data_IF_007575326312
#
_entry.id   IF_007575326312
#
_cell.length_a   1.000
_cell.length_b   1.000
_cell.length_c   1.000
_cell.angle_alpha   90.00
_cell.angle_beta   90.00
_cell.angle_gamma   90.00
#
_symmetry.space_group_name_H-M   'P 1'
#
loop_
_entity.id
_entity.type
_entity.pdbx_description
1 polymer ?
#
# COMPACT_ATOMS: atom_id res chain seq x y z
N UNK A 1 6.25 17.32 9.65
CA UNK A 1 5.47 17.25 8.65
C UNK A 1 4.61 16.18 8.83
N UNK A 2 3.10 16.99 8.68
CA UNK A 2 1.91 15.53 8.96
C UNK A 2 2.04 14.87 7.52
N UNK A 3 2.41 13.65 7.59
CA UNK A 3 2.03 12.64 6.25
C UNK A 3 1.51 12.76 5.48
N UNK A 4 1.19 12.46 3.90
CA UNK A 4 0.43 12.50 3.50
C UNK A 4 -1.04 11.37 4.31
N UNK A 5 -2.12 12.09 4.46
CA UNK A 5 -3.31 11.04 4.92
C UNK A 5 -3.23 9.59 4.43
N UNK A 6 -3.30 9.25 3.10
CA UNK A 6 -3.24 8.08 2.71
C UNK A 6 -1.91 7.22 3.10
N UNK A 7 -0.53 8.01 3.45
CA UNK A 7 0.46 7.37 3.79
C UNK A 7 0.73 6.97 5.04
N UNK A 8 -0.14 7.67 6.14
CA UNK A 8 -0.44 7.20 7.66
C UNK A 8 -1.10 6.05 7.83
N UNK A 9 -2.83 6.78 6.98
CA UNK A 9 -3.49 5.22 6.84
C UNK A 9 -2.74 3.76 6.57
N UNK A 10 -1.95 3.61 5.57
CA UNK A 10 -1.45 2.59 5.11
C UNK A 10 -0.76 2.14 6.23
N UNK A 11 0.11 2.49 6.61
CA UNK A 11 0.80 2.18 7.97
C UNK A 11 0.75 1.67 9.07
N UNK A 12 -0.93 2.51 9.09
CA UNK A 12 -2.07 2.09 10.49
C UNK A 12 -2.30 0.77 10.08
N UNK A 13 -2.88 0.30 8.72
CA UNK A 13 -3.55 -1.04 8.72
C UNK A 13 -1.82 -1.69 8.22
N UNK A 14 -1.14 -1.67 8.88
CA UNK A 14 0.13 -2.16 8.86
C UNK A 14 1.07 -2.60 7.35
N UNK A 15 0.98 -1.65 6.25
CA UNK A 15 0.90 -2.05 5.57
C UNK A 15 2.37 -1.46 4.58
N UNK A 16 3.27 -1.92 4.47
CA UNK A 16 4.74 -0.94 3.82
C UNK A 16 4.55 -0.61 2.68
N UNK A 17 5.37 0.70 2.25
CA UNK A 17 5.32 0.97 0.48
C UNK A 17 6.51 -0.20 -0.33
N UNK A 18 7.02 -1.21 0.23
CA UNK A 18 8.04 -2.60 -0.13
C UNK A 18 6.33 -3.60 -0.45
N UNK A 19 5.66 -3.51 0.11
CA UNK A 19 4.58 -4.49 -0.23
C UNK A 19 2.99 -3.92 -0.87
N UNK A 20 2.89 -2.41 -0.73
CA UNK A 20 2.00 -1.58 -1.46
C UNK A 20 2.51 -1.71 -3.02
N UNK A 21 4.11 -1.65 -3.21
CA UNK A 21 5.04 -1.64 -4.65
C UNK A 21 4.46 -3.16 -4.90
N UNK A 22 4.61 -4.15 -4.13
CA UNK A 22 4.23 -6.22 -4.72
C UNK A 22 3.12 -5.85 -5.71
N UNK A 23 1.98 -5.37 -4.33
CA UNK A 23 0.63 -5.76 -4.12
C UNK A 23 -0.07 -4.79 -5.74
N UNK A 24 0.54 -3.91 -6.05
CA UNK A 24 0.19 -3.19 -7.02
C UNK A 24 1.18 -2.63 -8.82
N UNK A 25 2.20 -4.41 -8.39
CA UNK A 25 3.27 -3.95 -9.48
C UNK A 25 3.93 -2.42 -9.82
N UNK A 26 3.78 -1.62 -8.96
CA UNK A 26 4.70 -0.66 -9.15
C UNK A 26 5.84 0.06 -8.67
N UNK A 27 6.38 0.37 -8.81
CA UNK A 27 7.97 0.58 -8.28
C UNK A 27 7.90 1.16 -7.39
N UNK A 28 8.63 0.97 -6.36
CA UNK A 28 8.18 1.68 -4.81
C UNK A 28 8.50 3.18 -4.84
N UNK A 29 9.48 4.11 -5.69
CA UNK A 29 9.54 5.25 -5.83
C UNK A 29 8.53 5.83 -6.48
N UNK A 30 7.40 5.19 -7.59
CA UNK A 30 6.19 5.93 -7.96
C UNK A 30 5.16 5.87 -6.99
N UNK A 31 5.35 5.11 -5.54
CA UNK A 31 4.28 5.08 -4.88
C UNK A 31 4.86 6.37 -3.77
N UNK A 32 6.24 6.09 -3.97
CA UNK A 32 6.99 7.21 -2.83
C UNK A 32 6.39 8.61 -3.36
N UNK A 33 6.52 8.84 -4.57
CA UNK A 33 6.42 10.07 -5.41
C UNK A 33 4.58 10.37 -5.30
N UNK A 34 3.80 9.51 -5.56
CA UNK A 34 2.63 9.48 -5.39
C UNK A 34 2.16 9.94 -3.89
N UNK A 35 2.66 9.53 -3.14
CA UNK A 35 2.53 10.61 -1.31
C UNK A 35 3.02 11.83 -1.25
N UNK A 36 4.02 11.88 -1.89
CA UNK A 36 4.64 13.29 -1.70
C UNK A 36 3.64 14.34 -2.77
N UNK A 37 3.37 14.12 -3.77
CA UNK A 37 2.90 14.97 -4.38
C UNK A 37 1.11 14.90 -4.70
N UNK A 38 0.80 14.16 -3.70
CA UNK A 38 -0.59 14.15 -3.30
C UNK A 38 -1.45 13.73 -4.54
N UNK A 39 -1.47 13.14 -5.40
CA UNK A 39 -2.04 12.63 -6.54
C UNK A 39 -1.67 11.23 -6.06
N UNK A 40 -2.33 10.74 -5.77
CA UNK A 40 -2.25 9.12 -5.08
C UNK A 40 -3.62 8.42 -6.21
N UNK A 41 -2.99 7.46 -6.82
CA UNK A 41 -3.92 6.72 -8.13
C UNK A 41 -4.88 6.27 -7.19
N UNK A 42 -6.37 5.98 -7.94
CA UNK A 42 -7.44 5.42 -7.09
C UNK A 42 -6.99 3.67 -7.14
N UNK A 43 -6.50 3.43 -8.06
CA UNK A 43 -6.62 2.08 -7.60
C UNK A 43 -5.07 1.65 -6.74
N UNK A 44 -4.52 2.66 -6.21
CA UNK A 44 -3.46 2.27 -4.96
C UNK A 44 -3.92 2.48 -4.10
N UNK A 45 -4.82 3.66 -3.74
CA UNK A 45 -6.40 3.76 -2.88
C UNK A 45 -7.13 2.46 -2.84
N UNK A 46 -7.71 2.31 -3.68
CA UNK A 46 -8.44 0.61 -3.58
C UNK A 46 -7.62 -0.53 -2.90
N UNK A 47 -6.23 -0.43 -2.95
CA UNK A 47 -5.67 -1.75 -2.50
C UNK A 47 -5.05 -1.67 -1.07
N UNK A 48 -5.05 -0.15 -0.69
CA UNK A 48 -5.18 0.07 0.69
C UNK A 48 -6.27 -0.07 1.64
N UNK A 49 -7.66 -0.10 0.88
CA UNK A 49 -8.41 -0.08 1.66
C UNK A 49 -9.33 -1.77 1.74
N UNK A 50 -9.07 -2.36 0.84
CA UNK A 50 -8.75 -3.62 0.54
C UNK A 50 -7.97 -4.42 1.51
N UNK A 51 -6.70 -3.86 1.69
CA UNK A 51 -5.59 -4.47 2.29
C UNK A 51 -6.33 -4.28 4.17
N UNK A 52 -7.19 -3.24 4.75
CA UNK A 52 -7.77 -2.96 5.70
C UNK A 52 -8.86 -3.84 6.27
N UNK A 53 -9.48 -4.44 4.78
CA UNK A 53 -10.70 -4.99 5.47
C UNK A 53 -10.03 -6.65 5.51
N UNK A 54 -8.82 -7.26 5.71
CA UNK A 54 -8.18 -8.37 5.26
C UNK A 54 -7.75 -8.55 7.14
N UNK A 55 -8.06 -9.91 7.26
CA UNK A 55 -7.51 -10.25 8.71
C UNK A 55 -5.77 -10.81 8.31
N UNK A 56 -5.18 -11.07 9.31
CA UNK A 56 -3.76 -11.46 9.37
C UNK A 56 -3.46 -12.94 8.13
N UNK A 57 -4.33 -13.91 8.23
CA UNK A 57 -4.18 -15.06 7.67
C UNK A 57 -4.12 -14.33 5.68
N UNK A 58 -5.61 -13.59 5.44
CA UNK A 58 -5.57 -13.03 4.18
C UNK A 58 -4.27 -12.33 3.76
N UNK A 59 -3.74 -11.37 4.68
CA UNK A 59 -2.57 -10.58 4.40
C UNK A 59 -1.13 -11.72 4.10
N UNK A 60 -1.30 -12.52 4.73
CA UNK A 60 0.40 -13.55 4.80
C UNK A 60 -0.16 -14.31 3.44
N UNK A 61 -1.18 -14.49 3.29
CA UNK A 61 -1.14 -15.84 1.63
C UNK A 61 -0.76 -14.62 0.52
N UNK A 62 -1.88 -13.85 0.44
CA UNK A 62 -1.83 -12.58 -0.06
C UNK A 62 0.30 -12.56 -0.80
N UNK A 63 0.45 -12.09 0.52
CA UNK A 63 1.98 -11.02 0.52
C UNK A 63 2.78 -12.79 0.13
N UNK A 64 2.26 -14.00 0.50
CA UNK A 64 3.66 -14.93 -0.38
C UNK A 64 3.53 -15.46 -1.87
N UNK A 65 2.14 -15.00 -2.48
CA UNK A 65 1.60 -15.20 -3.86
C UNK A 65 3.08 -14.27 -4.65
N UNK A 66 3.03 -12.65 -3.70
CA UNK A 66 3.43 -11.58 -4.42
C UNK A 66 5.32 -11.50 -3.92
N UNK A 67 5.32 -12.11 -3.44
CA UNK A 67 7.10 -12.21 -3.03
C UNK A 67 7.84 -13.27 -3.47
N UNK A 68 7.19 -13.98 -4.32
CA UNK A 68 7.70 -14.99 -5.72
C UNK A 68 7.65 -14.14 -7.16
#
# INVERSE_FOLDING_TARGET
MKGHPWQIRMKEAGLSARELSALTGKHETTISRQFTSGKLETYTKTVILAWEMMDHKMKNAILSEVKN
#
